data_IF_273082921568
#
_entry.id   IF_273082921568
#
_cell.length_a   1.000
_cell.length_b   1.000
_cell.length_c   1.000
_cell.angle_alpha   90.00
_cell.angle_beta   90.00
_cell.angle_gamma   90.00
#
_symmetry.space_group_name_H-M   'P 1'
#
loop_
_entity.id
_entity.type
_entity.pdbx_description
1 polymer ?
#
# COMPACT_ATOMS: atom_id res chain seq x y z
N UNK A 1 -1.49 13.35 -5.33
CA UNK A 1 -1.52 12.41 -4.07
C UNK A 1 -0.37 12.29 -3.48
N UNK A 2 0.59 12.38 -4.02
CA UNK A 2 2.21 12.25 -2.84
C UNK A 2 2.12 13.51 -1.42
N UNK A 3 1.17 14.70 -2.46
CA UNK A 3 1.90 15.95 -1.43
C UNK A 3 0.50 15.28 -0.37
N UNK A 4 -0.85 15.33 -0.56
CA UNK A 4 -2.02 14.53 0.31
C UNK A 4 -1.58 14.09 1.14
N UNK A 5 -0.62 12.99 1.30
CA UNK A 5 -0.22 12.35 2.62
C UNK A 5 0.13 13.17 3.58
N UNK A 6 0.53 14.34 3.06
CA UNK A 6 0.89 15.19 4.34
C UNK A 6 0.27 16.43 4.66
N UNK A 7 -0.28 17.48 3.43
CA UNK A 7 -1.08 18.38 3.27
C UNK A 7 -2.11 18.36 4.47
N UNK A 8 -2.97 16.61 3.90
CA UNK A 8 -4.08 17.01 4.59
C UNK A 8 -3.96 16.05 5.58
N UNK A 9 -3.10 15.41 6.45
CA UNK A 9 -3.03 15.40 7.83
C UNK A 9 -2.24 16.95 8.62
N UNK A 10 -1.88 17.40 7.81
CA UNK A 10 -1.32 18.62 8.36
C UNK A 10 -2.35 19.62 8.55
N UNK A 11 -3.54 20.07 8.08
CA UNK A 11 -4.93 20.33 8.09
C UNK A 11 -5.45 19.81 9.22
N UNK A 12 -5.81 18.68 10.14
CA UNK A 12 -5.83 18.05 11.17
C UNK A 12 -7.11 17.15 10.46
N UNK A 13 -7.18 16.64 9.39
CA UNK A 13 -8.07 15.84 8.58
C UNK A 13 -7.60 14.68 7.91
N UNK A 14 -8.62 14.03 7.29
CA UNK A 14 -7.94 12.54 7.37
C UNK A 14 -8.23 12.34 6.02
N UNK A 15 -7.09 11.76 5.61
CA UNK A 15 -6.63 11.52 3.81
C UNK A 15 -7.70 9.88 4.01
N UNK A 16 -8.63 10.15 2.84
CA UNK A 16 -9.10 9.14 1.96
C UNK A 16 -8.41 8.51 0.85
N UNK A 17 -8.02 7.91 0.62
CA UNK A 17 -7.31 7.62 -0.97
C UNK A 17 -8.61 6.30 -1.26
N UNK A 18 -9.36 6.72 -2.35
CA UNK A 18 -9.82 6.33 -3.13
C UNK A 18 -9.32 5.32 -4.26
N UNK A 19 -10.05 3.83 -3.91
CA UNK A 19 -9.38 3.32 -5.21
C UNK A 19 -9.96 3.92 -7.02
N UNK A 20 -8.77 3.90 -8.32
CA UNK A 20 -8.94 4.88 -8.93
C UNK A 20 -9.56 3.83 -9.99
N UNK A 21 -9.95 2.52 -9.85
CA UNK A 21 -10.40 1.01 -10.46
C UNK A 21 -12.09 0.84 -10.00
N UNK A 22 -12.95 1.59 -9.14
CA UNK A 22 -13.99 1.49 -8.66
C UNK A 22 -15.25 1.51 -9.36
N UNK A 23 -16.00 1.42 -9.50
CA UNK A 23 -17.24 1.84 -10.32
C UNK A 23 -18.23 2.96 -9.51
N UNK A 24 -19.16 3.91 -10.07
CA UNK A 24 -19.44 5.50 -9.71
C UNK A 24 -20.34 4.84 -8.40
N UNK A 25 -20.89 3.75 -8.28
CA UNK A 25 -21.72 3.18 -7.15
C UNK A 25 -20.90 3.03 -5.83
N UNK A 26 -20.01 2.77 -5.83
CA UNK A 26 -19.01 1.98 -4.93
C UNK A 26 -17.83 3.26 -4.14
N UNK A 27 -18.05 4.76 -5.26
CA UNK A 27 -17.42 5.81 -5.16
C UNK A 27 -18.20 6.53 -4.21
N UNK A 28 -19.52 6.63 -5.04
CA UNK A 28 -20.87 7.35 -4.42
C UNK A 28 -20.59 6.92 -2.59
N UNK A 29 -20.86 5.71 -2.69
CA UNK A 29 -20.97 5.04 -0.71
C UNK A 29 -19.77 5.32 0.00
N UNK A 30 -18.38 5.55 -0.64
CA UNK A 30 -17.27 5.65 0.09
C UNK A 30 -17.55 7.55 0.48
N UNK A 31 -17.71 7.83 -0.49
CA UNK A 31 -17.84 9.42 -0.07
C UNK A 31 -18.81 9.29 0.77
N UNK A 32 -19.79 9.14 0.65
CA UNK A 32 -20.89 9.48 1.91
C UNK A 32 -20.89 8.87 3.19
N UNK A 33 -20.51 7.64 2.95
CA UNK A 33 -19.86 6.76 4.38
C UNK A 33 -18.65 7.25 5.13
N UNK A 34 -17.77 8.06 4.39
CA UNK A 34 -16.47 9.16 5.06
C UNK A 34 -16.86 10.12 5.26
N UNK A 35 -18.04 10.70 5.21
CA UNK A 35 -18.39 12.19 5.45
C UNK A 35 -17.75 12.71 4.87
N UNK A 36 -17.36 12.99 3.86
CA UNK A 36 -15.71 13.28 2.64
C UNK A 36 -16.32 14.92 2.93
N UNK A 37 -15.96 15.49 3.03
CA UNK A 37 -16.01 17.28 2.93
C UNK A 37 -15.22 17.79 1.23
N UNK A 38 -14.59 17.32 0.76
CA UNK A 38 -13.30 17.71 -0.29
C UNK A 38 -13.07 16.89 -0.69
N UNK A 39 -13.06 16.76 -2.27
CA UNK A 39 -12.56 15.66 -3.25
C UNK A 39 -11.62 16.60 -3.99
N UNK A 40 -10.54 16.06 -4.17
CA UNK A 40 -9.16 16.17 -4.92
C UNK A 40 -9.38 15.15 -5.53
N UNK A 41 -9.49 15.54 -7.39
CA UNK A 41 -9.48 14.29 -8.39
C UNK A 41 -8.77 14.96 -9.74
N UNK A 42 -8.32 13.78 -10.25
CA UNK A 42 -7.83 14.00 -11.63
C UNK A 42 -9.01 13.85 -12.91
N UNK A 43 -9.21 14.30 -13.66
CA UNK A 43 -9.67 15.42 -14.40
C UNK A 43 -9.94 14.05 -15.74
N UNK A 44 -9.53 12.82 -15.43
CA UNK A 44 -9.19 11.79 -16.78
C UNK A 44 -10.67 11.08 -15.94
N UNK A 45 -10.94 10.63 -14.24
CA UNK A 45 -11.55 10.09 -13.74
C UNK A 45 -13.06 10.72 -14.00
N UNK A 46 -13.51 11.78 -14.69
CA UNK A 46 -14.42 12.90 -14.57
C UNK A 46 -15.85 11.87 -14.87
N UNK A 47 -15.74 11.13 -15.72
CA UNK A 47 -17.00 10.22 -16.01
C UNK A 47 -17.74 9.81 -14.93
N UNK A 48 -16.98 8.38 -14.09
CA UNK A 48 -17.31 8.22 -12.66
C UNK A 48 -17.39 9.22 -11.85
N UNK A 49 -16.80 10.20 -11.46
CA UNK A 49 -17.13 11.15 -10.40
C UNK A 49 -18.63 11.47 -10.39
N UNK A 50 -18.26 12.23 -11.60
CA UNK A 50 -19.68 13.06 -12.19
C UNK A 50 -21.12 11.87 -11.95
N UNK A 51 -20.92 10.81 -12.08
CA UNK A 51 -22.15 9.55 -12.07
C UNK A 51 -22.26 9.71 -10.68
N UNK A 52 -20.77 9.30 -9.75
CA UNK A 52 -21.22 9.55 -8.37
C UNK A 52 -21.70 10.70 -7.61
N UNK A 53 -21.38 11.39 -7.83
CA UNK A 53 -21.46 12.95 -6.98
C UNK A 53 -23.28 12.93 -7.82
N UNK A 54 -23.67 12.67 -8.79
CA UNK A 54 -25.29 12.47 -8.34
C UNK A 54 -26.22 11.72 -7.84
N UNK A 55 -25.76 10.98 -7.31
CA UNK A 55 -26.39 9.62 -6.16
C UNK A 55 -25.97 10.30 -5.09
N UNK A 56 -25.25 11.65 -4.57
CA UNK A 56 -25.00 11.83 -3.72
C UNK A 56 -25.34 13.13 -3.41
N UNK A 57 -26.68 12.63 -1.60
CA UNK A 57 -27.59 14.31 -1.45
C UNK A 57 -26.38 15.36 -0.96
N UNK A 58 -25.30 15.02 -0.21
CA UNK A 58 -24.37 16.82 0.84
C UNK A 58 -23.43 17.01 -0.63
N UNK A 59 -23.42 18.22 0.28
CA UNK A 59 -22.61 18.94 -0.71
C UNK A 59 -21.06 18.72 -0.49
N UNK A 60 -19.96 18.55 -1.05
CA UNK A 60 -18.43 17.91 -1.24
C UNK A 60 -18.11 18.93 -2.11
N UNK A 61 -17.06 19.68 -1.56
CA UNK A 61 -15.72 20.45 -2.33
C UNK A 61 -15.00 20.05 -3.23
N UNK A 62 -15.29 20.05 -4.60
CA UNK A 62 -14.34 19.24 -5.32
C UNK A 62 -13.28 19.98 -6.26
N UNK A 63 -11.90 19.75 -6.05
CA UNK A 63 -10.95 20.50 -6.64
C UNK A 63 -10.02 19.59 -7.98
N UNK A 64 -10.41 20.19 -8.95
CA UNK A 64 -9.75 19.35 -10.08
C UNK A 64 -8.17 19.45 -9.99
N UNK A 65 -7.45 18.13 -10.80
CA UNK A 65 -6.21 18.15 -11.25
C UNK A 65 -5.84 17.91 -12.65
N UNK A 66 -5.55 18.49 -13.08
CA UNK A 66 -5.28 18.67 -14.42
C UNK A 66 -3.81 18.26 -14.77
N UNK A 67 -3.25 17.33 -15.42
CA UNK A 67 -2.24 16.47 -15.23
C UNK A 67 -2.24 16.52 -16.93
N UNK A 68 -1.12 17.20 -17.77
CA UNK A 68 -0.61 17.78 -18.85
C UNK A 68 0.07 16.50 -19.80
N UNK A 69 0.40 14.96 -18.78
CA UNK A 69 0.69 13.87 -19.18
C UNK A 69 -0.56 12.86 -19.25
N UNK A 70 -1.48 13.17 -18.75
CA UNK A 70 -3.04 12.41 -18.91
C UNK A 70 -3.25 12.71 -20.29
N UNK A 71 -3.79 11.40 -21.13
CA UNK A 71 -5.02 10.90 -22.21
C UNK A 71 -5.59 12.20 -22.70
N UNK A 72 -5.01 13.35 -22.81
CA UNK A 72 -6.24 14.30 -23.14
C UNK A 72 -7.74 14.27 -23.82
N UNK A 73 -7.70 12.88 -24.39
CA UNK A 73 -9.43 12.36 -24.86
C UNK A 73 -9.86 12.09 -23.54
N UNK A 74 -9.74 11.72 -22.28
CA UNK A 74 -10.09 11.08 -21.32
C UNK A 74 -10.26 12.65 -20.32
N UNK A 75 -10.18 13.50 -20.72
CA UNK A 75 -9.98 15.07 -19.62
C UNK A 75 -11.11 15.43 -19.84
N UNK A 76 -12.03 15.61 -18.97
CA UNK A 76 -13.20 16.70 -18.58
C UNK A 76 -13.27 17.15 -17.00
N UNK A 77 -14.03 18.41 -17.21
CA UNK A 77 -13.96 19.19 -15.83
C UNK A 77 -14.76 18.60 -14.89
N UNK A 78 -14.79 18.97 -13.33
CA UNK A 78 -15.34 18.14 -12.66
C UNK A 78 -16.16 19.45 -11.62
N UNK A 79 -15.29 19.86 -10.93
CA UNK A 79 -15.60 21.17 -10.11
C UNK A 79 -14.81 22.38 -10.85
N UNK A 80 -15.37 23.47 -10.02
CA UNK A 80 -15.00 25.21 -10.33
C UNK A 80 -13.65 25.39 -9.84
N UNK A 81 -12.84 24.33 -8.96
CA UNK A 81 -11.79 25.05 -8.80
C UNK A 81 -10.20 24.62 -8.87
N UNK A 82 -9.51 24.64 -9.66
CA UNK A 82 -8.28 24.08 -10.70
C UNK A 82 -7.37 23.64 -9.29
N UNK A 83 -6.49 22.60 -9.08
CA UNK A 83 -5.37 22.44 -7.83
C UNK A 83 -4.27 23.63 -7.95
N UNK A 84 -4.05 23.75 -9.00
CA UNK A 84 -2.74 24.85 -9.18
C UNK A 84 -3.03 26.20 -8.97
N UNK A 85 -4.66 26.82 -9.12
CA UNK A 85 -5.26 27.98 -8.62
C UNK A 85 -5.41 27.67 -7.13
N UNK A 86 -6.29 26.41 -7.02
CA UNK A 86 -6.16 26.56 -5.65
C UNK A 86 -5.12 26.76 -4.58
N UNK A 87 -3.52 26.38 -4.97
CA UNK A 87 -2.60 26.37 -4.22
C UNK A 87 -2.05 27.32 -4.14
N UNK A 88 -2.32 28.18 -5.08
CA UNK A 88 -2.29 29.82 -4.94
C UNK A 88 -2.64 30.45 -4.06
N UNK A 89 -3.99 30.25 -3.72
CA UNK A 89 -4.54 31.17 -2.19
C UNK A 89 -3.91 30.20 -0.70
N UNK A 90 -3.40 29.61 -1.12
CA UNK A 90 -2.98 28.68 0.50
C UNK A 90 -1.46 30.13 1.23
N UNK A 91 -2.22 29.93 2.68
CA UNK A 91 -0.83 31.27 3.41
C UNK A 91 0.44 30.16 3.38
N UNK A 92 1.84 30.84 3.37
CA UNK A 92 2.90 30.38 3.10
C UNK A 92 3.31 30.13 4.68
N UNK A 93 2.16 30.77 5.50
CA UNK A 93 2.97 30.92 6.82
C UNK A 93 2.32 30.11 7.56
N UNK A 94 1.42 29.22 6.99
CA UNK A 94 0.45 28.02 7.85
C UNK A 94 0.95 27.27 8.78
N UNK A 95 0.74 27.23 10.16
CA UNK A 95 1.15 26.52 10.96
C UNK A 95 0.38 25.01 11.31
N UNK A 96 0.81 24.29 10.56
CA UNK A 96 0.09 22.81 10.67
C UNK A 96 -0.12 22.31 12.23
N UNK A 97 -1.10 21.88 12.32
CA UNK A 97 -1.55 20.95 13.46
C UNK A 97 -1.06 19.37 13.47
N UNK A 98 -0.31 19.77 14.58
CA UNK A 98 0.29 17.82 15.33
C UNK A 98 -0.89 17.89 15.90
N UNK A 99 -0.90 16.30 15.91
CA UNK A 99 -2.35 15.46 16.37
C UNK A 99 -2.22 15.70 18.17
N UNK A 100 -3.02 15.80 18.76
CA UNK A 100 -3.28 16.11 20.37
C UNK A 100 -2.70 14.74 20.75
N UNK A 101 -3.41 13.65 20.45
CA UNK A 101 -3.17 12.65 20.72
C UNK A 101 -2.38 11.38 19.25
N UNK A 102 -1.62 10.51 19.24
CA UNK A 102 -0.96 9.87 17.80
C UNK A 102 -2.04 8.52 17.89
N UNK A 103 -3.04 8.45 18.31
CA UNK A 103 -4.33 7.89 18.00
C UNK A 103 -5.28 8.13 17.77
N UNK A 104 -4.85 9.35 17.11
CA UNK A 104 -5.94 10.31 16.38
C UNK A 104 -6.02 9.43 14.70
N UNK A 105 -6.70 9.58 14.19
CA UNK A 105 -6.98 8.80 12.51
C UNK A 105 -5.91 10.13 11.92
N UNK A 106 -4.80 9.06 10.87
CA UNK A 106 -4.50 10.06 9.85
C UNK A 106 -5.03 9.20 8.42
N UNK A 107 -5.46 8.80 8.12
CA UNK A 107 -6.01 7.96 6.84
C UNK A 107 -6.99 6.95 6.92
N UNK A 108 -7.89 6.86 5.83
CA UNK A 108 -9.09 6.11 5.78
C UNK A 108 -8.73 5.23 4.82
N UNK A 109 -8.78 3.99 4.53
CA UNK A 109 -8.48 3.21 3.26
C UNK A 109 -9.71 2.06 3.25
N UNK A 110 -10.51 2.00 2.20
CA UNK A 110 -11.33 1.18 1.84
C UNK A 110 -10.95 -0.50 1.19
N UNK A 111 -11.06 -0.91 2.17
CA UNK A 111 -11.26 -2.45 1.51
C UNK A 111 -12.35 -2.87 0.40
N UNK A 112 -11.66 -3.87 -1.15
CA UNK A 112 -12.01 -4.26 -1.58
C UNK A 112 -13.38 -4.69 -1.92
N UNK A 113 -13.68 -5.11 -0.20
CA UNK A 113 -15.29 -6.07 0.22
C UNK A 113 -15.58 -7.28 -0.92
N UNK A 114 -15.46 -8.47 -0.59
CA UNK A 114 -15.68 -9.61 -1.23
C UNK A 114 -17.26 -10.11 -0.93
N UNK A 115 -17.96 -9.66 0.10
CA UNK A 115 -19.61 -10.38 0.27
C UNK A 115 -20.33 -9.27 0.81
N UNK A 116 -19.87 -7.80 0.19
CA UNK A 116 -21.03 -6.31 0.82
C UNK A 116 -20.61 -5.25 0.24
N UNK A 117 -20.73 -4.23 1.39
CA UNK A 117 -19.72 -2.70 0.84
C UNK A 117 -18.66 -2.80 1.47
N UNK A 118 -17.48 -2.32 0.46
CA UNK A 118 -16.18 -2.19 1.34
C UNK A 118 -16.32 -1.11 2.94
N UNK A 119 -15.69 -1.79 3.45
CA UNK A 119 -15.02 -1.30 5.19
C UNK A 119 -13.69 -0.32 5.33
N UNK A 120 -14.35 0.67 5.61
CA UNK A 120 -13.80 1.60 5.82
C UNK A 120 -12.47 1.37 6.99
N UNK A 121 -11.38 0.89 6.56
CA UNK A 121 -10.31 1.01 7.62
C UNK A 121 -9.62 2.14 8.17
N UNK A 122 -9.10 2.50 9.76
CA UNK A 122 -8.81 3.60 9.93
C UNK A 122 -7.31 3.68 10.18
N UNK A 123 -6.57 4.26 10.00
CA UNK A 123 -5.19 4.82 10.39
C UNK A 123 -5.13 5.54 11.24
N UNK A 124 -3.82 5.32 12.36
CA UNK A 124 -4.06 6.25 13.40
C UNK A 124 -2.36 6.54 13.17
N UNK A 125 -2.40 8.03 13.42
CA UNK A 125 -0.68 8.62 13.33
C UNK A 125 0.60 7.41 13.99
N UNK A 126 -0.08 7.19 14.98
CA UNK A 126 0.98 5.96 15.73
C UNK A 126 1.40 4.65 14.73
N UNK A 127 0.45 4.17 14.09
CA UNK A 127 1.03 2.91 13.44
C UNK A 127 1.44 3.34 12.18
N UNK A 128 1.16 4.40 11.25
CA UNK A 128 1.67 5.35 10.46
C UNK A 128 3.06 5.01 10.27
N UNK A 129 3.14 5.73 11.26
CA UNK A 129 4.88 6.21 11.92
C UNK A 129 5.93 4.56 12.26
N UNK A 130 5.17 3.91 13.02
CA UNK A 130 6.10 2.90 13.11
C UNK A 130 5.76 1.52 12.19
N UNK A 131 4.97 1.84 10.80
CA UNK A 131 4.67 1.07 10.05
C UNK A 131 6.36 1.74 8.76
N UNK A 132 6.07 2.91 8.66
CA UNK A 132 7.05 3.54 8.36
C UNK A 132 8.63 3.75 8.34
N UNK A 133 8.63 3.46 9.69
CA UNK A 133 10.46 3.19 10.54
C UNK A 133 10.47 1.76 10.50
N UNK A 134 9.38 0.70 10.77
CA UNK A 134 9.46 -0.33 10.88
C UNK A 134 10.26 -1.57 9.36
N UNK A 135 9.37 -0.67 8.39
CA UNK A 135 9.79 -1.04 7.03
C UNK A 135 11.06 -0.84 6.15
N UNK A 136 11.60 0.71 6.98
CA UNK A 136 12.87 1.10 6.45
C UNK A 136 14.11 0.16 7.12
N UNK A 137 13.74 -0.66 8.01
CA UNK A 137 14.36 -1.30 8.97
C UNK A 137 14.48 -2.81 8.83
N UNK A 138 13.49 -2.99 8.23
CA UNK A 138 12.94 -4.84 7.61
C UNK A 138 13.41 -4.76 6.58
N UNK A 139 13.62 -4.24 5.46
CA UNK A 139 14.29 -3.77 4.08
C UNK A 139 15.55 -3.48 3.90
N UNK A 140 16.13 -3.39 5.10
CA UNK A 140 17.40 -2.74 5.08
C UNK A 140 17.61 -1.32 4.27
N UNK A 141 17.07 -0.52 3.88
CA UNK A 141 16.59 0.51 3.28
C UNK A 141 17.92 1.70 3.55
N UNK A 142 18.71 2.15 2.97
CA UNK A 142 19.78 2.96 2.79
C UNK A 142 19.06 4.50 3.01
N UNK A 143 19.80 5.21 3.35
CA UNK A 143 19.38 7.17 3.01
C UNK A 143 19.70 7.40 1.69
N UNK A 144 18.89 8.08 1.63
CA UNK A 144 19.40 9.22 -0.01
C UNK A 144 18.44 8.03 -1.33
N UNK A 145 17.84 6.50 -0.62
CA UNK A 145 17.31 5.87 -2.17
C UNK A 145 16.36 6.27 -3.14
N UNK A 146 16.44 5.94 -4.14
CA UNK A 146 15.64 6.22 -5.23
C UNK A 146 14.82 5.31 -5.67
N UNK A 147 13.37 5.60 -5.21
CA UNK A 147 12.57 4.75 -5.25
C UNK A 147 11.70 5.10 -6.58
N UNK A 148 10.63 3.70 -7.36
CA UNK A 148 9.84 4.03 -8.09
C UNK A 148 8.77 3.52 -7.52
N UNK A 149 7.64 4.56 -7.29
CA UNK A 149 6.22 4.19 -7.38
C UNK A 149 5.20 3.42 -8.21
N UNK A 150 5.50 1.98 -7.60
CA UNK A 150 4.70 1.14 -8.98
C UNK A 150 3.44 0.52 -7.75
N UNK A 151 3.47 0.75 -6.58
CA UNK A 151 2.26 0.47 -6.14
C UNK A 151 1.12 1.39 -5.85
N UNK A 152 0.11 1.48 -5.85
CA UNK A 152 -0.65 2.72 -6.05
C UNK A 152 -0.62 3.15 -4.61
N UNK A 153 -0.46 4.85 -4.73
CA UNK A 153 -0.57 5.53 -3.44
C UNK A 153 -1.88 5.42 -2.86
N UNK A 154 -2.99 5.08 -3.56
CA UNK A 154 -4.38 4.34 -2.76
C UNK A 154 -4.58 3.25 -2.17
N UNK A 155 -4.21 2.00 -2.31
CA UNK A 155 -3.51 1.03 -2.14
C UNK A 155 -2.77 0.78 -0.22
N UNK A 156 -3.44 0.38 0.73
CA UNK A 156 -2.66 0.94 1.98
C UNK A 156 -2.17 1.84 2.27
N UNK A 157 -2.32 3.05 1.54
CA UNK A 157 -1.49 4.34 1.10
C UNK A 157 -0.25 4.37 1.07
N UNK A 158 -0.22 3.34 -0.61
CA UNK A 158 0.88 2.95 -1.09
C UNK A 158 2.20 1.89 0.14
N UNK A 159 1.57 1.66 0.54
CA UNK A 159 2.07 1.01 1.82
C UNK A 159 3.65 1.73 2.68
N UNK A 160 2.96 2.90 3.04
CA UNK A 160 3.16 3.68 3.82
C UNK A 160 4.15 4.33 3.38
N UNK A 161 5.13 4.06 2.04
CA UNK A 161 6.34 4.83 1.40
C UNK A 161 6.21 6.08 1.18
N UNK A 162 5.24 6.95 0.99
CA UNK A 162 4.72 8.51 1.17
C UNK A 162 5.61 8.74 2.33
N UNK A 163 5.48 8.15 3.22
CA UNK A 163 6.42 8.42 4.36
C UNK A 163 7.79 8.23 4.67
N UNK A 164 7.90 6.72 4.34
CA UNK A 164 9.24 5.98 4.62
C UNK A 164 10.36 6.89 4.13
N UNK A 165 10.19 7.20 2.51
CA UNK A 165 10.93 7.45 1.56
C UNK A 165 11.58 9.09 2.03
N UNK A 166 10.39 10.34 2.37
CA UNK A 166 11.09 11.04 2.29
C UNK A 166 11.98 11.12 3.80
N UNK A 167 11.24 10.25 4.80
CA UNK A 167 11.97 10.16 6.40
C UNK A 167 13.95 9.86 5.71
N UNK A 168 13.67 9.24 4.54
CA UNK A 168 15.17 8.50 4.53
C UNK A 168 15.72 9.84 3.70
N UNK A 169 15.51 11.00 3.18
CA UNK A 169 16.02 12.02 2.50
C UNK A 169 15.65 10.70 1.18
N UNK A 170 15.28 10.27 0.68
CA UNK A 170 15.23 9.63 -0.73
C UNK A 170 14.57 9.96 -1.24
N UNK A 171 14.73 9.60 -2.49
CA UNK A 171 13.75 10.35 -4.07
C UNK A 171 12.89 9.47 -4.30
N UNK A 172 11.28 10.00 -4.33
CA UNK A 172 10.53 9.50 -5.04
C UNK A 172 9.95 9.55 -6.62
N UNK A 173 10.09 8.63 -7.37
CA UNK A 173 10.18 9.09 -8.64
C UNK A 173 8.70 8.52 -8.81
N UNK A 174 7.55 9.09 -9.44
CA UNK A 174 5.81 8.60 -9.39
C UNK A 174 5.76 8.10 -11.08
N UNK A 175 5.34 7.25 -11.09
CA UNK A 175 4.68 6.46 -12.24
C UNK A 175 3.46 6.41 -12.49
N UNK A 176 3.05 6.99 -13.79
CA UNK A 176 1.47 7.09 -13.82
C UNK A 176 0.40 6.03 -14.13
N UNK A 177 1.37 5.20 -15.07
CA UNK A 177 0.58 4.16 -15.56
C UNK A 177 1.84 2.89 -15.78
N UNK A 178 0.86 1.80 -15.42
CA UNK A 178 1.82 0.29 -15.29
C UNK A 178 2.37 0.30 -17.22
N UNK A 179 3.84 0.43 -17.49
CA UNK A 179 4.70 0.55 -18.82
C UNK A 179 5.83 0.30 -18.60
N UNK A 180 5.96 -1.42 -19.16
CA UNK A 180 7.41 -2.33 -18.65
C UNK A 180 8.25 -1.14 -19.46
N UNK A 181 8.40 -1.06 -20.24
CA UNK A 181 9.40 0.02 -21.18
C UNK A 181 9.41 1.55 -20.52
N UNK A 182 8.58 1.54 -19.77
CA UNK A 182 9.15 3.13 -19.07
C UNK A 182 9.93 2.75 -17.83
N UNK A 183 9.21 1.56 -17.42
CA UNK A 183 9.76 1.19 -15.84
C UNK A 183 10.91 0.83 -16.22
N UNK A 184 11.86 0.26 -17.06
CA UNK A 184 13.25 0.15 -17.17
C UNK A 184 13.98 1.46 -17.49
N UNK A 185 13.00 2.39 -18.29
CA UNK A 185 13.63 3.79 -18.67
C UNK A 185 14.07 4.11 -17.61
N UNK A 186 12.66 4.20 -16.40
CA UNK A 186 13.07 5.24 -14.79
C UNK A 186 14.08 4.71 -14.20
N UNK A 187 14.59 3.15 -14.16
CA UNK A 187 15.66 2.69 -13.13
C UNK A 187 16.95 3.18 -13.79
N UNK A 188 16.95 3.35 -15.12
CA UNK A 188 18.20 3.76 -15.74
C UNK A 188 17.96 5.06 -15.54
N UNK A 189 17.40 5.67 -15.62
CA UNK A 189 17.71 7.57 -15.83
C UNK A 189 17.79 8.04 -14.09
N UNK A 190 16.90 7.49 -13.60
CA UNK A 190 16.95 8.07 -12.48
C UNK A 190 17.72 7.31 -11.11
N UNK A 191 18.61 5.75 -11.50
CA UNK A 191 18.80 5.39 -10.63
C UNK A 191 18.29 4.47 -9.50
N UNK A 192 17.15 3.98 -10.20
CA UNK A 192 15.73 3.46 -9.00
C UNK A 192 17.03 1.97 -8.40
N UNK A 193 16.43 1.88 -6.63
CA UNK A 193 16.97 1.17 -5.73
C UNK A 193 16.08 0.46 -5.74
N UNK A 194 14.93 0.93 -5.72
CA UNK A 194 13.69 0.19 -4.89
C UNK A 194 12.41 0.52 -5.09
N UNK A 195 11.85 -0.84 -5.42
CA UNK A 195 10.26 -0.74 -5.56
C UNK A 195 9.55 -1.39 -4.98
N UNK A 196 7.80 -1.47 -4.75
CA UNK A 196 7.38 -2.26 -4.57
C UNK A 196 5.92 -2.91 -5.66
N UNK A 197 5.45 -3.85 -5.87
CA UNK A 197 5.23 -4.44 -7.03
C UNK A 197 3.87 -5.69 -6.41
N UNK A 198 3.11 -6.08 -6.90
CA UNK A 198 2.16 -7.01 -7.24
C UNK A 198 2.57 -7.81 -8.10
N UNK A 199 2.51 -9.31 -7.76
CA UNK A 199 2.81 -10.77 -8.41
C UNK A 199 2.70 -10.53 -10.39
N UNK A 200 1.79 -9.86 -10.67
CA UNK A 200 1.29 -9.19 -11.91
C UNK A 200 2.32 -8.47 -12.52
N UNK A 201 2.40 -7.32 -11.69
CA UNK A 201 3.39 -6.27 -12.34
C UNK A 201 4.72 -7.27 -12.36
N UNK A 202 5.46 -7.95 -11.64
CA UNK A 202 6.78 -9.12 -11.66
C UNK A 202 6.50 -9.89 -12.96
N UNK A 203 5.30 -10.22 -13.33
CA UNK A 203 4.75 -10.99 -14.59
C UNK A 203 5.21 -10.57 -15.93
N UNK A 204 4.75 -9.16 -15.52
CA UNK A 204 4.65 -8.33 -16.61
C UNK A 204 5.83 -7.74 -17.22
N UNK A 205 7.07 -7.74 -16.05
CA UNK A 205 8.08 -7.30 -16.35
C UNK A 205 9.04 -8.56 -16.78
N UNK A 206 8.58 -9.59 -16.27
CA UNK A 206 9.32 -10.98 -16.55
C UNK A 206 8.81 -11.64 -18.06
N UNK A 207 7.58 -11.37 -18.80
CA UNK A 207 7.18 -11.81 -19.52
C UNK A 207 7.36 -10.38 -20.97
N UNK A 208 8.03 -9.02 -20.42
CA UNK A 208 8.03 -8.52 -21.62
C UNK A 208 9.03 -8.64 -22.63
N UNK A 209 8.96 -8.27 -23.96
CA UNK A 209 9.91 -8.37 -24.86
C UNK A 209 11.07 -8.07 -24.36
N UNK A 210 12.09 -8.85 -25.15
CA UNK A 210 13.34 -8.67 -25.37
C UNK A 210 14.02 -7.09 -25.67
N UNK A 211 13.54 -6.86 -26.39
CA UNK A 211 13.55 -4.81 -27.05
C UNK A 211 13.31 -4.14 -25.57
N UNK A 212 12.16 -4.76 -24.66
CA UNK A 212 11.43 -3.76 -23.56
C UNK A 212 12.57 -3.61 -22.41
N UNK A 213 12.88 -5.20 -22.16
CA UNK A 213 13.59 -5.37 -20.93
C UNK A 213 14.92 -5.14 -21.80
N UNK A 214 15.56 -4.73 -19.91
CA UNK A 214 17.07 -4.68 -20.15
C UNK A 214 18.08 -5.07 -19.15
N UNK A 215 19.31 -5.54 -19.22
CA UNK A 215 19.15 -6.50 -17.78
C UNK A 215 19.82 -4.91 -17.12
N UNK A 216 19.83 -4.88 -15.89
CA UNK A 216 20.07 -3.71 -15.10
C UNK A 216 22.05 -3.78 -14.64
N UNK A 217 22.01 -2.55 -15.04
CA UNK A 217 23.50 -1.89 -14.36
C UNK A 217 23.95 -2.07 -13.08
N UNK A 218 22.66 -2.18 -12.45
CA UNK A 218 23.16 -2.30 -10.62
C UNK A 218 21.85 -2.99 -10.21
N UNK A 219 21.69 -3.37 -8.71
CA UNK A 219 20.62 -4.39 -8.16
C UNK A 219 19.36 -3.14 -7.48
N UNK A 220 18.32 -3.99 -8.49
CA UNK A 220 17.13 -3.28 -7.50
C UNK A 220 16.39 -3.99 -6.73
N UNK A 221 16.05 -3.56 -6.00
CA UNK A 221 15.27 -3.91 -4.75
C UNK A 221 13.93 -4.57 -5.23
N UNK A 222 12.98 -5.51 -4.94
CA UNK A 222 11.96 -5.10 -4.75
C UNK A 222 10.88 -5.97 -4.05
N UNK A 223 10.31 -5.45 -3.46
CA UNK A 223 9.04 -6.50 -2.81
C UNK A 223 7.61 -6.59 -3.00
N UNK A 224 7.41 -7.76 -2.91
CA UNK A 224 5.80 -8.37 -3.84
C UNK A 224 4.76 -8.90 -2.80
N UNK A 225 3.80 -8.06 -2.79
CA UNK A 225 2.75 -9.18 -2.11
C UNK A 225 1.30 -9.30 -2.81
N UNK A 226 0.49 -9.62 -1.93
CA UNK A 226 -0.87 -9.73 -2.56
C UNK A 226 -1.43 -11.12 -2.94
N UNK A 227 -0.39 -11.94 -3.52
CA UNK A 227 -0.42 -13.03 -3.32
C UNK A 227 0.91 -14.10 -3.26
N UNK A 228 1.19 -15.23 -3.03
CA UNK A 228 2.40 -15.33 -3.46
C UNK A 228 2.51 -15.92 -4.78
N UNK A 229 4.14 -15.05 -5.51
CA UNK A 229 4.63 -14.99 -6.40
C UNK A 229 5.01 -16.42 -6.75
N UNK A 230 5.00 -17.17 -7.96
CA UNK A 230 5.87 -18.65 -8.77
C UNK A 230 6.92 -19.06 -7.89
N UNK A 231 7.29 -19.53 -7.88
CA UNK A 231 9.05 -19.83 -7.75
C UNK A 231 10.07 -19.06 -9.22
N UNK A 232 9.08 -19.20 -10.11
CA UNK A 232 9.72 -19.10 -11.34
C UNK A 232 9.95 -17.57 -11.94
N UNK A 233 9.27 -17.05 -10.71
CA UNK A 233 9.28 -15.55 -11.25
C UNK A 233 10.72 -15.05 -10.81
N UNK A 234 10.74 -15.74 -9.61
CA UNK A 234 12.01 -14.93 -8.31
C UNK A 234 13.05 -15.62 -9.49
N UNK A 235 13.39 -16.46 -10.30
CA UNK A 235 14.36 -16.91 -10.90
C UNK A 235 14.22 -16.07 -12.21
N UNK A 236 13.41 -15.58 -12.50
CA UNK A 236 13.42 -14.44 -14.01
C UNK A 236 14.13 -12.99 -13.24
N UNK A 237 13.38 -12.60 -12.36
CA UNK A 237 13.72 -11.65 -11.97
C UNK A 237 15.25 -11.49 -11.44
N UNK A 238 15.23 -12.22 -11.07
CA UNK A 238 16.58 -12.47 -10.61
C UNK A 238 17.99 -12.35 -11.68
N UNK A 239 17.88 -12.77 -12.69
CA UNK A 239 18.28 -13.13 -14.13
C UNK A 239 18.70 -11.52 -14.90
N UNK A 240 17.08 -10.92 -14.66
CA UNK A 240 17.04 -9.62 -14.90
C UNK A 240 18.10 -8.50 -13.91
N UNK A 241 18.60 -8.50 -12.69
CA UNK A 241 19.22 -8.24 -12.07
C UNK A 241 18.33 -7.88 -10.73
N UNK A 242 17.28 -7.73 -10.40
CA UNK A 242 16.16 -7.84 -9.23
C UNK A 242 16.57 -8.51 -8.20
N UNK A 243 16.07 -8.28 -7.46
CA UNK A 243 16.08 -9.14 -5.89
C UNK A 243 15.18 -9.23 -5.22
N UNK A 244 14.15 -9.96 -5.49
CA UNK A 244 13.04 -10.22 -5.13
C UNK A 244 12.43 -10.61 -3.62
N UNK A 245 11.87 -9.99 -2.78
CA UNK A 245 11.38 -10.40 -1.49
C UNK A 245 9.71 -10.44 -1.21
N UNK A 246 9.61 -11.63 -1.12
CA UNK A 246 7.93 -11.56 -0.62
C UNK A 246 7.74 -11.61 0.92
N UNK A 247 6.62 -10.52 0.87
CA UNK A 247 6.28 -10.07 1.85
C UNK A 247 4.28 -10.26 2.40
N UNK A 248 4.20 -10.63 3.10
CA UNK A 248 2.52 -10.76 3.71
C UNK A 248 2.17 -9.07 4.37
N UNK A 249 0.97 -9.02 4.65
CA UNK A 249 0.03 -8.07 5.11
C UNK A 249 -1.64 -8.30 4.46
N UNK A 250 -1.91 -7.06 5.45
CA UNK A 250 -3.33 -6.34 4.83
C UNK A 250 -3.92 -5.13 4.85
N UNK A 251 -4.80 -4.73 4.57
CA UNK A 251 -5.31 -3.13 4.61
C UNK A 251 -5.06 -2.45 6.16
N UNK A 252 -5.25 -3.77 7.13
CA UNK A 252 -5.82 -3.07 8.37
C UNK A 252 -4.43 -3.38 9.51
N UNK A 253 -3.82 -3.84 8.61
CA UNK A 253 -2.00 -3.95 9.18
C UNK A 253 -0.92 -2.43 8.30
N UNK A 254 -1.74 -1.97 7.71
CA UNK A 254 -0.74 -0.61 6.85
C UNK A 254 -0.10 -1.00 5.62
N UNK A 255 -0.20 -2.57 5.31
CA UNK A 255 0.26 -3.49 4.31
C UNK A 255 1.17 -4.58 4.86
N UNK A 256 2.49 -4.64 4.68
CA UNK A 256 3.07 -5.76 5.34
C UNK A 256 3.55 -5.66 6.50
N UNK A 257 3.70 -6.60 7.10
CA UNK A 257 4.22 -6.88 8.28
C UNK A 257 5.14 -8.19 8.64
N UNK A 258 5.12 -9.30 7.22
CA UNK A 258 6.10 -10.10 7.53
C UNK A 258 6.68 -9.88 6.52
N UNK A 259 7.87 -10.68 6.31
CA UNK A 259 9.08 -10.56 5.32
C UNK A 259 9.50 -12.13 5.34
N UNK A 260 9.87 -12.48 4.05
CA UNK A 260 10.82 -13.75 4.17
C UNK A 260 12.41 -13.46 3.97
N UNK A 261 12.55 -12.87 5.35
CA UNK A 261 13.97 -12.63 5.61
C UNK A 261 15.22 -14.16 4.99
N UNK A 262 15.78 -13.18 4.05
CA UNK A 262 16.92 -14.69 3.93
C UNK A 262 18.10 -15.20 4.91
N UNK A 263 18.02 -16.50 4.58
CA UNK A 263 18.78 -16.78 6.39
C UNK A 263 20.14 -17.53 5.40
N UNK A 264 21.40 -17.13 5.72
CA UNK A 264 22.83 -17.72 5.20
C UNK A 264 22.83 -19.05 4.65
N UNK A 265 22.49 -19.67 6.01
CA UNK A 265 22.05 -20.92 5.83
C UNK A 265 21.72 -21.73 4.75
N UNK A 266 20.90 -21.07 3.77
CA UNK A 266 20.18 -21.21 2.78
C UNK A 266 20.83 -21.73 1.31
N UNK A 267 21.80 -20.65 1.50
CA UNK A 267 22.74 -20.64 0.23
C UNK A 267 23.06 -21.72 -0.02
N UNK A 268 23.49 -22.73 0.42
CA UNK A 268 24.06 -24.22 0.25
C UNK A 268 22.70 -24.88 -0.24
N UNK A 269 21.41 -24.26 -0.29
CA UNK A 269 20.75 -25.48 -0.61
C UNK A 269 20.33 -24.76 -2.38
N UNK A 270 20.32 -26.08 -3.23
CA UNK A 270 19.68 -25.93 -4.76
C UNK A 270 18.63 -24.99 -4.66
N UNK A 271 18.64 -24.52 -5.65
CA UNK A 271 17.81 -23.45 -6.58
C UNK A 271 16.34 -23.34 -6.25
N UNK A 272 15.51 -24.60 -6.69
CA UNK A 272 14.19 -25.07 -6.46
C UNK A 272 13.93 -24.93 -4.83
N UNK A 273 14.95 -25.31 -4.11
CA UNK A 273 14.69 -25.27 -2.44
C UNK A 273 14.57 -23.97 -2.23
N UNK A 274 15.41 -23.08 -2.67
CA UNK A 274 15.50 -21.85 -2.70
C UNK A 274 14.55 -20.99 -2.73
N UNK A 275 14.02 -21.31 -3.86
CA UNK A 275 12.33 -20.40 -4.42
C UNK A 275 11.61 -20.95 -3.85
N UNK A 276 11.37 -22.10 -3.48
CA UNK A 276 10.25 -22.80 -2.58
C UNK A 276 10.27 -22.24 -0.98
N UNK A 277 11.18 -21.88 -0.63
CA UNK A 277 11.90 -21.18 0.89
C UNK A 277 11.54 -19.97 0.12
N UNK A 278 11.39 -18.33 -0.57
CA UNK A 278 11.59 -17.40 -0.87
C UNK A 278 9.67 -17.00 -1.27
N UNK A 279 9.30 -18.22 -1.57
CA UNK A 279 7.59 -18.23 -2.13
C UNK A 279 6.73 -18.01 -0.16
N UNK A 280 7.49 -18.38 0.97
CA UNK A 280 6.94 -17.93 2.01
C UNK A 280 7.02 -16.38 2.90
N UNK A 281 5.17 -16.80 3.54
CA UNK A 281 5.59 -15.05 4.17
C UNK A 281 6.86 -14.54 5.01
N UNK A 282 7.37 -15.86 5.61
CA UNK A 282 8.44 -15.72 6.45
C UNK A 282 8.31 -14.90 8.30
N UNK A 283 8.68 -14.15 8.46
CA UNK A 283 8.70 -13.85 9.57
C UNK A 283 8.67 -12.34 9.91
N UNK A 284 7.65 -11.71 11.30
CA UNK A 284 7.34 -10.70 11.65
C UNK A 284 8.09 -9.01 11.54
N UNK A 285 8.12 -8.23 11.04
CA UNK A 285 8.97 -7.23 11.36
C UNK A 285 9.21 -6.52 12.63
N UNK A 286 10.31 -6.34 13.11
CA UNK A 286 10.31 -5.85 14.52
C UNK A 286 9.64 -4.64 14.88
N UNK A 287 8.95 -4.37 14.38
CA UNK A 287 7.64 -3.19 14.86
C UNK A 287 6.25 -3.53 15.17
N UNK A 288 6.50 -4.89 14.98
CA UNK A 288 5.27 -6.12 15.14
C UNK A 288 5.06 -6.78 16.55
N UNK A 289 4.33 -6.24 17.42
CA UNK A 289 4.53 -6.96 19.06
C UNK A 289 4.69 -8.46 18.36
N UNK A 290 3.45 -9.34 17.59
CA UNK A 290 3.61 -10.42 17.87
C UNK A 290 2.48 -10.75 16.12
N UNK A 291 2.87 -12.33 15.66
CA UNK A 291 1.96 -12.88 14.53
C UNK A 291 2.02 -14.25 14.73
N UNK A 292 1.42 -14.72 15.13
CA UNK A 292 1.44 -16.40 15.37
C UNK A 292 0.20 -16.74 13.83
N UNK A 293 0.61 -18.12 13.83
CA UNK A 293 -0.49 -19.12 13.24
C UNK A 293 -1.16 -19.42 14.35
N UNK A 294 -2.42 -19.51 14.61
CA UNK A 294 -3.18 -20.06 15.79
C UNK A 294 -4.97 -20.58 15.66
N UNK A 295 -5.59 -21.90 16.15
CA UNK A 295 -6.46 -22.01 16.22
C UNK A 295 -7.48 -21.24 16.37
N UNK A 296 -8.26 -20.26 15.85
CA UNK A 296 -9.22 -19.42 16.13
C UNK A 296 -10.19 -19.49 16.83
N UNK A 297 -10.64 -20.53 17.57
CA UNK A 297 -11.68 -20.70 18.47
C UNK A 297 -10.94 -20.94 19.85
N UNK A 298 -9.72 -21.38 20.13
CA UNK A 298 -8.83 -21.65 21.24
C UNK A 298 -8.12 -20.65 21.39
N UNK A 299 -8.27 -19.71 20.61
CA UNK A 299 -6.56 -18.87 20.47
C UNK A 299 -5.34 -19.33 21.29
N UNK A 300 -4.94 -21.02 20.79
CA UNK A 300 -3.90 -21.63 20.95
C UNK A 300 -2.89 -21.32 19.89
N UNK A 301 -1.70 -21.59 19.98
CA UNK A 301 -0.90 -21.47 18.77
C UNK A 301 -0.94 -22.75 18.35
N UNK A 302 -0.78 -22.99 16.79
CA UNK A 302 -0.63 -24.16 16.40
C UNK A 302 0.66 -24.99 16.59
N UNK A 303 0.77 -26.31 16.15
CA UNK A 303 2.30 -27.03 15.89
C UNK A 303 2.99 -26.39 15.39
N UNK A 304 4.15 -26.24 15.24
CA UNK A 304 5.32 -25.71 14.27
C UNK A 304 5.99 -27.07 13.15
N UNK A 305 4.60 -27.43 12.60
CA UNK A 305 5.27 -28.97 11.25
C UNK A 305 4.75 -28.47 10.27
N UNK A 306 5.16 -27.52 10.14
CA UNK A 306 4.32 -27.06 8.32
C UNK A 306 3.10 -28.02 7.75
N UNK A 307 2.01 -27.85 8.75
CA UNK A 307 0.75 -29.16 8.29
C UNK A 307 -0.34 -28.48 8.72
N UNK A 308 -0.41 -28.21 10.03
CA UNK A 308 -1.45 -28.02 11.52
C UNK A 308 -1.58 -26.57 10.61
N UNK A 309 -3.02 -26.83 9.87
CA UNK A 309 -3.56 -25.13 9.90
C UNK A 309 -4.36 -24.46 10.92
N UNK A 310 -3.55 -23.23 11.05
CA UNK A 310 -4.72 -22.43 12.09
C UNK A 310 -4.75 -20.79 10.95
N UNK A 311 -5.33 -19.72 11.52
CA UNK A 311 -5.58 -18.47 11.35
C UNK A 311 -4.18 -17.76 11.68
N UNK A 312 -3.91 -16.68 10.80
CA UNK A 312 -2.77 -15.57 11.09
C UNK A 312 -3.55 -14.84 12.04
N UNK A 313 -2.81 -14.52 13.07
CA UNK A 313 -3.29 -13.46 13.89
C UNK A 313 -2.14 -12.43 14.40
N UNK A 314 -2.69 -11.63 14.09
CA UNK A 314 -1.47 -10.11 14.57
C UNK A 314 -1.62 -9.28 15.72
N UNK A 315 -0.74 -9.08 16.34
CA UNK A 315 -1.31 -8.10 17.65
C UNK A 315 0.21 -6.69 17.34
N UNK A 316 -0.23 -5.46 17.72
CA UNK A 316 0.29 -4.72 17.89
C UNK A 316 0.06 -3.31 17.66
N UNK A 317 0.87 -2.12 17.72
CA UNK A 317 0.64 -0.95 17.35
C UNK A 317 0.60 -1.07 15.72
N UNK A 318 0.65 -1.51 14.79
CA UNK A 318 0.72 -1.86 13.21
C UNK A 318 -0.44 -2.10 12.89
N UNK A 319 -1.53 -2.19 13.60
CA UNK A 319 -2.76 -3.27 13.38
C UNK A 319 -3.96 -1.73 13.46
N UNK A 320 -4.80 -1.65 12.74
CA UNK A 320 -5.83 -0.44 12.46
C UNK A 320 -6.46 -0.25 14.07
N UNK A 321 -6.94 1.06 13.89
CA UNK A 321 -7.94 1.71 14.82
C UNK A 321 -8.86 0.71 15.04
N UNK A 322 -9.35 0.52 14.13
CA UNK A 322 -10.97 -0.34 13.81
C UNK A 322 -11.32 0.04 12.01
N UNK A 323 -13.00 -0.57 12.27
CA UNK A 323 -13.59 -0.28 10.54
C UNK A 323 -14.10 0.60 10.85
N UNK A 324 -14.42 1.95 10.08
CA UNK A 324 -15.60 3.30 10.24
C UNK A 324 -16.75 2.89 10.43
N UNK A 325 -17.51 3.26 11.58
CA UNK A 325 -19.08 3.70 11.94
C UNK A 325 -19.23 2.06 12.20
N UNK A 326 -17.81 0.66 12.06
CA UNK A 326 -18.52 -0.35 12.22
C UNK A 326 -18.03 -1.00 13.28
N UNK A 327 -18.49 -0.65 14.90
CA UNK A 327 -17.88 -1.72 15.84
C UNK A 327 -18.11 -2.85 16.46
N UNK A 328 -19.08 -3.41 15.65
CA UNK A 328 -19.39 -4.81 15.36
C UNK A 328 -18.40 -5.60 15.00
N UNK A 329 -18.25 -4.89 13.40
CA UNK A 329 -16.89 -5.67 12.86
C UNK A 329 -15.20 -5.63 13.02
N UNK A 330 -15.30 -4.23 14.41
CA UNK A 330 -14.15 -4.24 14.94
C UNK A 330 -13.88 -4.94 15.60
N UNK A 331 -15.06 -5.26 16.87
CA UNK A 331 -14.70 -6.14 18.24
C UNK A 331 -14.79 -7.17 17.96
N UNK A 332 -15.85 -8.22 16.14
CA UNK A 332 -14.99 -9.12 16.12
C UNK A 332 -13.66 -9.35 15.81
N UNK A 333 -13.24 -8.52 14.59
CA UNK A 333 -11.46 -8.92 14.17
C UNK A 333 -11.01 -8.20 15.61
N UNK A 334 -11.26 -8.18 16.69
CA UNK A 334 -10.24 -7.94 17.48
C UNK A 334 -10.21 -8.63 18.41
N UNK A 335 -11.06 -10.31 18.35
CA UNK A 335 -11.52 -10.96 19.37
C UNK A 335 -10.30 -11.62 20.19
N UNK A 336 -10.46 -11.26 21.76
CA UNK A 336 -9.02 -12.04 22.27
C UNK A 336 -8.00 -10.88 22.45
N UNK A 337 -7.53 -9.95 21.97
CA UNK A 337 -7.13 -9.04 22.31
C UNK A 337 -6.10 -8.98 21.16
N UNK A 338 -6.49 -10.03 19.71
CA UNK A 338 -5.55 -10.46 18.52
C UNK A 338 -6.52 -10.06 17.56
N UNK A 339 -5.81 -9.29 16.49
CA UNK A 339 -6.70 -9.10 14.86
C UNK A 339 -6.79 -10.48 14.25
N UNK A 340 -7.67 -11.09 13.76
CA UNK A 340 -8.49 -11.96 13.27
C UNK A 340 -7.71 -11.41 11.49
N UNK A 341 -6.79 -12.58 10.78
CA UNK A 341 -6.75 -11.92 9.59
C UNK A 341 -7.87 -12.34 8.47
N UNK A 342 -8.62 -13.26 9.08
CA UNK A 342 -9.16 -14.80 8.30
C UNK A 342 -8.49 -15.02 6.88
N UNK A 343 -7.17 -15.54 7.19
CA UNK A 343 -6.01 -15.87 6.17
C UNK A 343 -5.71 -17.03 6.88
N UNK A 344 -5.97 -18.17 6.36
CA UNK A 344 -4.89 -19.37 7.11
C UNK A 344 -3.64 -19.58 6.01
N UNK A 345 -2.79 -20.34 7.23
CA UNK A 345 -1.31 -20.40 7.24
C UNK A 345 -1.12 -21.79 8.42
N UNK A 346 0.31 -22.30 8.32
CA UNK A 346 0.74 -23.23 8.84
C UNK A 346 2.24 -22.35 9.27
N UNK A 347 2.44 -23.10 10.61
CA UNK A 347 3.88 -22.37 10.93
C UNK A 347 4.66 -23.59 10.97
N UNK A 348 6.21 -22.81 10.61
CA UNK A 348 6.77 -23.93 10.11
C UNK A 348 8.52 -23.60 11.57
#
# INVERSE_FOLDING_TARGET
IFEAHYSVPMTGAVLNTINIRLDSKTVSYILEHSDAKVLIVDRQFHEVVKKALSNIKKEIKIIDIFDKHADKSKLGKIGDLEYEEFLKTGDTDYVWKRPDDEWQAISLSYTSGTTGNPKGVVYHHRGAYLMSTGSSVAWNMPNRLNFLTIVPMFHCNGWCYPWTIPMLNGKTVCLRNIDIKKIFELIEEHKITHFGGAPIVLNMITGASEKDQKKLGHKVYVLTAGAPPPSIIFKKMQALGFEVMHVYGLTETYGHILQCAWNDQWDGLDEDKQNEIKARQGVRYPNTEDVMVMDPETLKPVPKDGKTMGEIMIKGNVVMKGYFKDKEATDKAMTGGWFHSGDLAVAH
#
